data_IF_584202944099
#
_entry.id   IF_584202944099
#
_cell.length_a   1.000
_cell.length_b   1.000
_cell.length_c   1.000
_cell.angle_alpha   90.00
_cell.angle_beta   90.00
_cell.angle_gamma   90.00
#
_symmetry.space_group_name_H-M   'P 1'
#
loop_
_entity.id
_entity.type
_entity.pdbx_description
1 polymer ?
#
# COMPACT_ATOMS: atom_id res chain seq x y z
N UNK A 1 -24.71 -18.17 21.39
CA UNK A 1 -24.94 -16.48 20.21
C UNK A 1 -23.72 -15.81 20.98
N UNK A 2 -22.72 -15.75 20.74
CA UNK A 2 -21.55 -14.75 21.86
C UNK A 2 -22.06 -13.22 21.20
N UNK A 3 -22.92 -12.24 22.09
CA UNK A 3 -22.74 -10.86 22.04
C UNK A 3 -21.89 -10.35 21.77
N UNK A 4 -21.79 -9.47 20.17
CA UNK A 4 -21.14 -8.68 20.12
C UNK A 4 -20.76 -7.55 21.07
N UNK A 5 -20.19 -6.88 21.55
CA UNK A 5 -19.41 -5.76 22.47
C UNK A 5 -19.43 -4.59 21.56
N UNK A 6 -20.60 -3.15 21.47
CA UNK A 6 -20.47 -2.36 21.02
C UNK A 6 -20.32 -0.88 22.03
N UNK A 7 -19.78 -0.07 21.64
CA UNK A 7 -19.21 1.30 22.11
C UNK A 7 -20.92 1.81 21.82
N UNK A 8 -20.59 3.04 22.50
CA UNK A 8 -21.60 4.00 23.07
C UNK A 8 -22.34 4.54 21.71
N UNK A 9 -21.95 4.17 20.19
CA UNK A 9 -22.20 4.77 18.91
C UNK A 9 -22.72 3.63 18.31
N UNK A 10 -22.74 1.89 18.67
CA UNK A 10 -23.01 0.95 17.83
C UNK A 10 -21.93 0.07 17.37
N UNK A 11 -20.83 1.19 17.38
CA UNK A 11 -19.50 0.13 16.57
C UNK A 11 -18.62 -0.82 17.35
N UNK A 12 -18.78 -2.37 16.65
CA UNK A 12 -18.33 -3.63 17.26
C UNK A 12 -16.86 -3.10 17.72
N UNK A 13 -16.75 -2.95 18.98
CA UNK A 13 -15.66 -3.13 20.16
C UNK A 13 -14.45 -4.50 19.88
N UNK A 14 -15.21 -5.95 19.41
CA UNK A 14 -15.05 -6.83 19.32
C UNK A 14 -13.34 -6.61 18.07
N UNK A 15 -12.66 -5.95 17.75
CA UNK A 15 -11.59 -5.76 16.89
C UNK A 15 -10.18 -6.65 17.59
N UNK A 16 -10.47 -8.06 17.65
CA UNK A 16 -8.91 -8.95 17.72
C UNK A 16 -7.86 -8.20 17.46
N UNK A 17 -6.71 -8.00 18.35
CA UNK A 17 -5.57 -7.37 17.76
C UNK A 17 -5.30 -8.40 16.53
N UNK A 18 -4.45 -7.59 15.36
CA UNK A 18 -3.89 -8.10 14.48
C UNK A 18 -2.19 -7.98 14.08
N UNK A 19 -2.13 -9.11 13.71
CA UNK A 19 -0.22 -8.86 13.06
C UNK A 19 -0.33 -7.75 11.93
N UNK A 20 0.71 -7.95 11.63
CA UNK A 20 1.24 -6.63 10.21
C UNK A 20 0.84 -6.73 9.08
N UNK A 21 0.55 -7.94 8.93
CA UNK A 21 -0.62 -8.26 8.04
C UNK A 21 -1.93 -8.29 8.02
N UNK A 22 -2.88 -8.17 9.24
CA UNK A 22 -3.75 -8.29 9.25
C UNK A 22 -4.63 -9.32 9.89
N UNK A 23 -3.64 -10.62 10.61
CA UNK A 23 -3.95 -12.07 10.77
C UNK A 23 -4.53 -11.33 11.87
N UNK A 24 -5.94 -12.07 12.38
CA UNK A 24 -6.57 -12.51 13.83
C UNK A 24 -5.27 -12.77 14.90
N UNK A 25 -4.96 -12.24 16.18
CA UNK A 25 -3.94 -12.41 16.76
C UNK A 25 -4.89 -13.47 18.14
N UNK A 26 -4.10 -14.14 18.74
CA UNK A 26 -5.03 -14.94 20.58
C UNK A 26 -5.20 -13.69 21.10
N UNK A 27 -6.10 -13.83 21.52
CA UNK A 27 -6.58 -12.48 22.71
C UNK A 27 -5.52 -12.70 24.04
N UNK A 28 -5.24 -11.32 24.27
CA UNK A 28 -4.42 -10.68 24.83
C UNK A 28 -3.09 -10.74 24.46
N UNK A 29 -3.01 -10.93 23.37
CA UNK A 29 -1.81 -11.07 21.77
C UNK A 29 -1.54 -9.33 22.09
N UNK A 30 -0.11 -8.28 21.72
CA UNK A 30 0.05 -7.45 21.72
C UNK A 30 -0.38 -7.32 19.76
N UNK A 31 -1.37 -6.44 19.47
CA UNK A 31 -1.23 -6.51 18.16
C UNK A 31 -0.80 -5.30 17.67
N UNK A 32 -0.49 -4.90 16.14
CA UNK A 32 -0.65 -3.52 15.55
C UNK A 32 -1.74 -3.05 15.26
N UNK A 33 -1.69 -1.11 15.99
CA UNK A 33 -2.88 -0.63 15.72
C UNK A 33 -2.98 -0.56 14.51
N UNK A 34 -4.42 -0.78 13.88
CA UNK A 34 -5.17 -0.38 12.77
C UNK A 34 -4.69 1.22 12.65
N UNK A 35 -4.89 1.37 10.80
CA UNK A 35 -4.71 3.00 10.91
C UNK A 35 -6.55 3.37 11.23
N UNK A 36 -6.49 4.20 12.03
CA UNK A 36 -7.84 4.66 12.36
C UNK A 36 -8.69 4.76 10.98
N UNK A 37 -10.05 4.65 10.28
CA UNK A 37 -11.18 4.65 9.54
C UNK A 37 -11.30 5.91 8.82
N UNK A 38 -11.16 7.02 10.06
CA UNK A 38 -11.02 8.40 9.93
C UNK A 38 -9.92 9.23 9.36
N UNK A 39 -8.75 8.52 9.52
CA UNK A 39 -7.46 9.36 8.33
C UNK A 39 -7.83 9.19 7.30
N UNK A 40 -7.49 10.52 7.05
CA UNK A 40 -7.58 11.38 5.36
C UNK A 40 -6.27 12.17 5.66
N UNK A 41 -5.46 11.39 4.83
CA UNK A 41 -4.04 12.47 4.24
C UNK A 41 -4.23 12.74 3.41
N UNK A 42 -3.62 13.79 2.95
CA UNK A 42 -3.01 14.36 1.44
C UNK A 42 -2.56 13.36 0.99
N UNK A 43 -2.64 13.46 -0.44
CA UNK A 43 -2.28 12.48 -1.30
C UNK A 43 -0.76 12.45 -1.52
N UNK A 44 0.30 13.46 -1.15
CA UNK A 44 1.86 12.91 -0.65
C UNK A 44 1.99 12.60 0.54
N UNK A 45 1.46 12.92 1.86
CA UNK A 45 1.69 12.19 2.80
C UNK A 45 0.90 10.65 3.08
N UNK A 46 -0.16 10.81 2.46
CA UNK A 46 -0.62 8.98 2.23
C UNK A 46 0.09 8.20 1.72
N UNK A 47 0.98 8.74 0.79
CA UNK A 47 1.99 8.18 -0.25
C UNK A 47 3.38 7.42 0.55
N UNK A 48 3.82 8.97 1.46
CA UNK A 48 4.90 8.62 2.16
C UNK A 48 4.96 7.80 3.08
N UNK A 49 3.20 7.34 4.15
CA UNK A 49 2.64 6.68 5.25
C UNK A 49 2.89 5.44 4.66
N UNK A 50 2.04 5.25 3.39
CA UNK A 50 1.74 3.94 2.73
C UNK A 50 3.59 3.25 2.93
N UNK A 51 4.61 4.08 1.90
CA UNK A 51 5.80 3.53 1.87
C UNK A 51 6.56 2.98 3.33
N UNK A 52 6.32 3.59 4.25
CA UNK A 52 6.72 3.27 5.55
C UNK A 52 6.34 2.10 6.02
N UNK A 53 5.46 1.62 5.82
CA UNK A 53 4.39 0.44 6.15
C UNK A 53 4.92 -0.96 5.34
N UNK A 54 5.29 -0.30 3.58
CA UNK A 54 5.56 -1.03 2.52
C UNK A 54 7.10 -1.24 3.39
N UNK A 55 7.89 -0.71 3.73
CA UNK A 55 9.42 -0.79 4.22
C UNK A 55 9.12 -1.70 5.32
N UNK A 56 8.51 -1.53 6.03
CA UNK A 56 8.12 -2.34 7.53
C UNK A 56 7.69 -3.84 8.07
N UNK A 57 7.61 -4.13 6.24
CA UNK A 57 6.97 -5.39 5.70
C UNK A 57 5.50 -5.36 6.02
N UNK A 58 5.04 -4.26 6.45
CA UNK A 58 3.26 -4.59 6.69
C UNK A 58 2.10 -3.57 5.29
N UNK A 59 2.30 -3.93 4.58
CA UNK A 59 1.49 -4.09 3.17
C UNK A 59 -0.10 -3.94 3.61
N UNK A 60 -1.09 -4.46 4.56
CA UNK A 60 -2.02 -4.52 4.73
C UNK A 60 -2.51 -2.92 5.13
N UNK A 61 -1.50 -2.50 6.61
CA UNK A 61 -1.49 -1.58 6.70
C UNK A 61 -1.30 -0.29 6.04
N UNK A 62 -0.23 -0.39 4.43
CA UNK A 62 0.04 0.58 3.80
C UNK A 62 -1.70 0.41 2.48
N UNK A 63 -2.19 -0.45 2.28
CA UNK A 63 -3.42 -0.87 1.75
C UNK A 63 -4.41 0.20 2.56
N UNK A 64 -4.62 -0.06 4.17
CA UNK A 64 -5.47 0.83 4.66
C UNK A 64 -5.45 2.34 4.27
N UNK A 65 -4.12 2.71 4.53
CA UNK A 65 -3.68 3.88 4.36
C UNK A 65 -4.15 4.63 2.43
N UNK A 66 -4.09 3.34 2.02
CA UNK A 66 -4.33 3.91 0.64
C UNK A 66 -5.57 4.05 -0.10
N UNK A 67 -6.25 3.05 0.50
CA UNK A 67 -8.28 3.08 0.93
C UNK A 67 -8.32 4.36 1.90
N UNK A 68 -7.78 5.01 2.46
CA UNK A 68 -8.57 5.76 2.92
C UNK A 68 -8.19 6.98 2.01
N UNK A 69 -7.05 7.15 1.32
CA UNK A 69 -7.38 8.61 0.16
C UNK A 69 -8.47 8.57 -1.17
N UNK A 70 -8.59 6.90 -1.38
CA UNK A 70 -9.46 6.69 -2.37
C UNK A 70 -10.37 7.51 -2.11
N UNK A 71 -11.22 7.50 -0.90
CA UNK A 71 -12.34 8.15 -0.50
C UNK A 71 -12.92 9.30 -0.69
N UNK A 72 -11.71 10.30 -0.47
CA UNK A 72 -11.36 11.75 -0.43
C UNK A 72 -10.95 12.28 -2.07
N UNK A 73 -10.43 11.44 -2.71
CA UNK A 73 -9.88 12.03 -3.57
C UNK A 73 -10.56 12.29 -5.01
N UNK A 74 -10.00 13.13 -6.24
CA UNK A 74 -10.95 13.47 -6.94
C UNK A 74 -11.29 12.05 -7.92
N UNK A 75 -12.09 12.19 -8.75
CA UNK A 75 -12.82 11.43 -9.33
C UNK A 75 -11.87 10.35 -10.56
N UNK A 76 -11.28 11.82 -11.53
CA UNK A 76 -10.37 10.94 -12.33
C UNK A 76 -8.94 10.45 -11.64
N UNK A 77 -8.69 10.52 -9.98
CA UNK A 77 -7.57 9.83 -9.87
C UNK A 77 -7.62 8.61 -8.73
N UNK A 78 -9.12 8.34 -8.67
CA UNK A 78 -9.46 7.03 -8.07
C UNK A 78 -9.12 6.09 -8.67
N UNK A 79 -9.25 5.21 -10.11
CA UNK A 79 -8.23 4.20 -10.40
C UNK A 79 -6.73 4.00 -9.90
N UNK A 80 -5.97 5.04 -9.94
CA UNK A 80 -4.84 5.37 -9.55
C UNK A 80 -4.73 4.42 -7.99
N UNK A 81 -5.61 5.25 -7.08
CA UNK A 81 -5.83 5.36 -5.55
C UNK A 81 -6.20 3.37 -5.45
N UNK A 82 -7.14 2.96 -6.41
CA UNK A 82 -7.70 1.72 -6.24
C UNK A 82 -6.61 0.55 -6.93
N UNK A 83 -5.56 1.12 -7.55
CA UNK A 83 -4.33 0.55 -8.07
C UNK A 83 -3.70 0.00 -7.43
N UNK A 84 -2.85 1.20 -6.58
CA UNK A 84 -2.12 1.22 -5.50
C UNK A 84 -2.79 0.39 -4.28
N UNK A 85 -3.64 0.62 -3.82
CA UNK A 85 -4.13 -0.06 -2.99
C UNK A 85 -4.22 -1.83 -3.00
N UNK A 86 -4.72 -1.83 -4.65
CA UNK A 86 -4.62 -3.72 -4.96
C UNK A 86 -3.25 -4.21 -4.74
N UNK A 87 -2.37 -3.34 -5.32
CA UNK A 87 -0.97 -3.57 -5.44
C UNK A 87 -0.54 -3.94 -4.09
N UNK A 88 -0.78 -3.29 -2.81
CA UNK A 88 -0.84 -3.92 -1.57
C UNK A 88 -0.97 -4.52 -0.63
N UNK A 89 -2.44 -5.00 -1.24
CA UNK A 89 -3.09 -6.56 -0.74
C UNK A 89 -2.93 -7.36 -1.43
N UNK A 90 -2.47 -7.17 -2.56
CA UNK A 90 -1.94 -8.21 -3.68
C UNK A 90 -0.67 -8.80 -2.73
N UNK A 91 0.46 -7.80 -2.72
CA UNK A 91 1.55 -8.29 -1.70
C UNK A 91 0.77 -9.19 -0.44
N UNK A 92 0.06 -8.53 0.11
CA UNK A 92 -0.75 -8.76 1.81
C UNK A 92 -0.50 -10.81 1.16
N UNK A 93 -1.15 -10.69 0.43
CA UNK A 93 -2.28 -12.08 0.06
C UNK A 93 -0.80 -13.07 -0.22
N UNK A 94 0.03 -12.46 -1.17
CA UNK A 94 1.37 -13.51 -1.43
C UNK A 94 1.82 -13.44 -0.09
N UNK A 95 2.60 -12.43 0.52
CA UNK A 95 3.22 -12.69 1.85
C UNK A 95 2.04 -13.79 3.10
N UNK A 96 0.72 -14.11 2.58
CA UNK A 96 0.21 -15.08 3.07
C UNK A 96 0.22 -16.75 2.61
N UNK A 97 0.50 -16.42 1.93
CA UNK A 97 0.87 -17.76 1.08
C UNK A 97 0.04 -17.98 0.13
N UNK A 98 -0.99 -17.18 -0.35
CA UNK A 98 -2.46 -17.20 -0.67
C UNK A 98 -2.01 -16.20 -2.56
N UNK A 99 -1.06 -17.72 -3.33
CA UNK A 99 -0.55 -17.10 -4.49
C UNK A 99 -1.56 -16.63 -5.46
N UNK A 100 -2.89 -17.36 -5.38
CA UNK A 100 -4.06 -17.04 -6.49
C UNK A 100 -4.41 -15.81 -6.34
N UNK A 101 -4.73 -15.55 -5.12
CA UNK A 101 -5.50 -14.05 -4.63
C UNK A 101 -4.79 -13.09 -4.99
N UNK A 102 -3.15 -13.56 -4.83
CA UNK A 102 -2.22 -12.52 -5.00
C UNK A 102 -2.28 -11.82 -6.42
N UNK A 103 -2.38 -13.40 -7.06
CA UNK A 103 -1.99 -12.74 -8.63
C UNK A 103 -3.39 -12.22 -9.22
N UNK A 104 -4.53 -12.45 -8.77
CA UNK A 104 -5.21 -11.43 -9.26
C UNK A 104 -5.66 -10.13 -8.96
N UNK A 105 -5.18 -10.02 -7.35
CA UNK A 105 -5.21 -8.42 -7.11
C UNK A 105 -4.01 -7.55 -7.77
N UNK A 106 -2.94 -8.31 -7.50
CA UNK A 106 -1.61 -7.58 -8.18
C UNK A 106 -1.88 -7.38 -9.81
N UNK A 107 -2.78 -8.21 -10.47
CA UNK A 107 -3.08 -7.75 -11.89
C UNK A 107 -3.99 -6.57 -12.14
N UNK A 108 -5.32 -6.79 -10.99
CA UNK A 108 -6.52 -5.62 -10.98
C UNK A 108 -5.41 -4.54 -11.06
N UNK A 109 -4.76 -4.48 -9.47
CA UNK A 109 -3.79 -2.93 -9.68
C UNK A 109 -2.86 -2.43 -10.94
N UNK A 110 -2.00 -3.49 -11.36
CA UNK A 110 -1.71 -3.15 -12.64
C UNK A 110 -2.22 -2.28 -13.69
N UNK A 111 -3.26 -2.96 -14.28
CA UNK A 111 -4.33 -2.71 -15.09
C UNK A 111 -4.68 -1.36 -14.27
N UNK A 112 -4.58 -0.81 -13.64
CA UNK A 112 -5.19 0.13 -13.39
C UNK A 112 -4.43 1.17 -13.28
N UNK A 113 -3.02 1.08 -13.42
CA UNK A 113 -1.98 1.68 -13.54
C UNK A 113 -1.46 2.44 -14.69
N UNK A 114 -1.76 1.42 -15.92
CA UNK A 114 -1.54 1.62 -17.04
C UNK A 114 -1.77 2.86 -17.45
N UNK A 115 -2.93 3.34 -17.33
CA UNK A 115 -3.40 4.59 -17.95
C UNK A 115 -2.47 6.63 -17.40
N UNK A 116 -2.03 5.83 -16.17
CA UNK A 116 -1.05 6.65 -15.41
C UNK A 116 0.37 7.25 -16.22
N UNK A 117 0.75 6.51 -16.89
CA UNK A 117 2.20 6.52 -16.75
C UNK A 117 2.98 7.48 -17.45
N UNK A 118 2.21 8.11 -18.16
CA UNK A 118 2.51 9.13 -18.98
C UNK A 118 2.90 10.48 -18.63
N UNK A 119 1.71 10.89 -17.38
CA UNK A 119 1.64 11.68 -16.42
C UNK A 119 0.82 11.33 -15.08
N UNK A 120 2.05 10.96 -14.00
CA UNK A 120 1.52 10.45 -13.26
C UNK A 120 1.34 11.56 -12.09
N UNK A 121 0.23 11.60 -11.55
CA UNK A 121 0.10 12.05 -10.34
C UNK A 121 0.34 12.22 -8.49
N UNK A 122 0.80 13.03 -8.58
CA UNK A 122 1.43 13.40 -6.84
C UNK A 122 3.16 12.79 -6.97
N UNK A 123 3.42 12.45 -8.11
CA UNK A 123 4.69 12.37 -8.09
C UNK A 123 4.43 10.47 -7.83
N UNK A 124 3.53 9.71 -8.13
CA UNK A 124 3.69 8.37 -8.59
C UNK A 124 4.57 8.06 -8.96
N UNK A 125 5.44 6.91 -8.82
CA UNK A 125 6.68 5.60 -9.49
C UNK A 125 5.65 5.03 -10.49
N UNK A 126 4.75 5.35 -11.21
CA UNK A 126 3.74 4.49 -12.21
C UNK A 126 4.84 3.39 -13.13
N UNK A 127 5.69 3.88 -13.36
CA UNK A 127 6.46 3.26 -14.42
C UNK A 127 7.43 1.56 -13.20
N UNK A 128 7.83 2.48 -12.33
CA UNK A 128 7.99 1.54 -11.29
C UNK A 128 7.61 0.77 -11.10
N UNK A 129 6.26 0.95 -10.28
CA UNK A 129 4.91 -0.02 -9.83
C UNK A 129 4.70 -0.80 -10.89
N UNK A 130 4.81 -0.67 -12.37
CA UNK A 130 4.14 -1.62 -13.37
C UNK A 130 5.48 -2.45 -14.08
N UNK A 131 6.57 -1.97 -13.54
CA UNK A 131 7.70 -3.26 -13.79
C UNK A 131 7.70 -3.84 -12.51
N UNK A 132 7.44 -3.66 -11.84
CA UNK A 132 7.26 -4.21 -10.25
C UNK A 132 6.68 -5.46 -10.09
N UNK A 133 5.11 -4.93 -10.61
CA UNK A 133 4.27 -6.37 -10.33
C UNK A 133 4.03 -7.07 -11.69
N UNK A 134 4.18 -6.44 -13.03
CA UNK A 134 4.65 -7.54 -14.10
C UNK A 134 5.52 -8.57 -13.23
N UNK A 135 6.70 -8.07 -12.87
CA UNK A 135 7.71 -9.30 -12.90
C UNK A 135 7.01 -10.42 -11.10
N UNK A 136 6.42 -9.86 -10.70
CA UNK A 136 5.73 -10.52 -9.15
C UNK A 136 4.93 -11.55 -10.32
N UNK A 137 4.18 -10.96 -11.47
CA UNK A 137 3.16 -11.91 -12.47
C UNK A 137 4.08 -12.93 -12.58
N UNK A 138 4.87 -12.95 -13.21
CA UNK A 138 5.86 -13.61 -13.78
C UNK A 138 6.15 -14.66 -13.33
N UNK A 139 7.06 -14.25 -12.16
CA UNK A 139 7.25 -15.05 -11.09
C UNK A 139 6.31 -16.08 -10.41
N UNK A 140 4.70 -15.65 -10.26
CA UNK A 140 3.85 -15.90 -9.98
C UNK A 140 3.62 -17.20 -10.77
N UNK A 141 3.73 -16.84 -11.85
CA UNK A 141 3.18 -17.86 -13.46
C UNK A 141 3.98 -19.39 -13.30
N UNK A 142 5.71 -18.45 -13.29
CA UNK A 142 6.48 -19.60 -13.49
C UNK A 142 6.88 -20.43 -11.85
N UNK A 143 6.43 -19.67 -11.09
CA UNK A 143 6.36 -20.44 -9.43
C UNK A 143 8.01 -20.43 -9.26
N UNK A 144 8.42 -19.43 -9.91
CA UNK A 144 10.10 -18.23 -9.46
C UNK A 144 10.30 -17.90 -8.25
N UNK A 145 8.81 -17.83 -7.62
CA UNK A 145 8.64 -16.59 -6.55
C UNK A 145 10.13 -16.42 -6.12
N UNK A 146 10.68 -15.19 -5.20
CA UNK A 146 11.65 -15.12 -4.55
C UNK A 146 11.15 -15.46 -3.23
N UNK A 147 12.29 -16.00 -1.94
CA UNK A 147 12.23 -15.76 -0.52
C UNK A 147 12.00 -14.71 0.08
N UNK A 148 11.66 -13.45 -0.54
CA UNK A 148 10.94 -12.55 -0.04
C UNK A 148 11.30 -11.30 -1.51
N UNK A 149 9.80 -10.91 -1.67
CA UNK A 149 9.31 -10.28 -2.94
C UNK A 149 9.97 -9.11 -2.83
N UNK A 150 10.94 -7.97 -3.71
CA UNK A 150 10.93 -6.61 -3.76
C UNK A 150 9.92 -5.77 -2.77
N UNK A 151 10.27 -4.90 -2.33
CA UNK A 151 9.36 -4.09 -1.77
C UNK A 151 9.03 -2.43 -2.70
N UNK A 152 7.95 -2.21 -3.28
CA UNK A 152 7.69 -1.17 -4.66
C UNK A 152 8.02 -0.09 -3.99
N UNK A 153 8.82 0.77 -4.35
CA UNK A 153 8.72 2.39 -4.43
C UNK A 153 7.55 3.09 -5.26
N UNK A 154 6.57 3.66 -4.36
CA UNK A 154 5.25 4.42 -4.27
C UNK A 154 5.43 5.80 -5.30
N UNK A 155 6.78 6.52 -4.77
CA UNK A 155 7.30 8.28 -5.25
C UNK A 155 8.39 7.44 -5.97
N UNK A 156 8.14 8.42 -7.51
CA UNK A 156 9.43 8.36 -8.47
C UNK A 156 10.63 9.62 -7.39
N UNK A 157 11.92 8.72 -6.74
CA UNK A 157 12.80 9.82 -6.53
C UNK A 157 12.91 10.40 -7.79
N UNK A 158 12.83 12.10 -7.54
CA UNK A 158 13.54 12.97 -8.35
C UNK A 158 14.63 12.85 -8.81
N UNK A 159 15.28 12.95 -9.35
CA UNK A 159 16.85 12.31 -10.31
C UNK A 159 17.53 13.45 -10.24
N UNK A 160 16.84 14.95 -10.01
CA UNK A 160 17.29 15.65 -10.73
C UNK A 160 17.41 16.70 -8.40
N UNK A 161 16.85 15.42 -8.08
CA UNK A 161 17.38 16.09 -6.11
C UNK A 161 19.25 15.99 -5.88
N UNK A 162 19.99 16.33 -6.61
CA UNK A 162 20.58 16.45 -6.41
C UNK A 162 21.99 17.35 -6.29
N UNK A 163 22.70 17.43 -5.52
CA UNK A 163 23.30 19.62 -5.77
C UNK A 163 22.81 20.02 -5.94
N UNK A 164 22.44 20.24 -4.30
CA UNK A 164 22.58 22.05 -3.90
C UNK A 164 23.97 22.46 -3.55
N UNK A 165 24.20 23.27 -4.59
CA UNK A 165 25.81 24.04 -4.69
C UNK A 165 25.77 24.43 -3.33
N UNK A 166 26.82 24.06 -2.62
CA UNK A 166 27.30 25.36 -1.48
C UNK A 166 27.15 27.12 -2.13
N UNK A 167 26.26 27.71 -1.41
CA UNK A 167 26.52 29.43 -2.01
C UNK A 167 27.76 29.47 -1.20
N UNK A 168 28.25 30.29 -2.38
CA UNK A 168 29.77 30.41 -2.14
C UNK A 168 29.74 32.34 -1.65
N UNK A 169 29.72 32.16 -0.69
CA UNK A 169 29.81 33.58 0.47
C UNK A 169 30.82 34.21 -0.28
N UNK A 170 30.37 35.42 -1.08
CA UNK A 170 30.73 36.14 -1.81
C UNK A 170 30.89 37.70 -0.14
N UNK A 171 32.39 37.95 -0.93
CA UNK A 171 32.39 39.12 0.95
C UNK A 171 32.40 40.21 0.86
#
# INVERSE_FOLDING_TARGET
MTERERDARGKPLNARPRDGLGRPLARGGSGIPRVPDDVRLPPGAALVEAQKFLDANMPFHAHEVLEGTWKSCPTDERPLWQGLAQLAVGLTHLLRGNRIGAASLLRQGHDRLIGFEADPPHSVDVSGLLVWSEGLLDDLETGTLPVSPGIPMLRATDPHRGVLAPDSGSS
#
